data_IF_446281672383
#
_entry.id   IF_446281672383
#
_cell.length_a   1.000
_cell.length_b   1.000
_cell.length_c   1.000
_cell.angle_alpha   90.00
_cell.angle_beta   90.00
_cell.angle_gamma   90.00
#
_symmetry.space_group_name_H-M   'P 1'
#
loop_
_entity.id
_entity.type
_entity.pdbx_description
1 polymer ?
#
# COMPACT_ATOMS: atom_id res chain seq x y z
N UNK A 1 -43.58 -10.59 6.71
CA UNK A 1 -43.45 -11.01 4.77
C UNK A 1 -42.36 -12.54 4.88
N UNK A 2 -41.22 -12.29 5.67
CA UNK A 2 -40.02 -13.11 5.70
C UNK A 2 -40.21 -14.17 7.04
N UNK A 3 -40.39 -15.42 7.28
CA UNK A 3 -40.23 -16.36 8.06
C UNK A 3 -38.86 -16.41 8.94
N UNK A 4 -38.04 -16.16 8.32
CA UNK A 4 -36.87 -16.23 8.46
C UNK A 4 -35.46 -14.73 7.94
N UNK A 5 -34.70 -15.08 8.30
CA UNK A 5 -33.95 -13.64 7.77
C UNK A 5 -32.18 -14.52 8.46
N UNK A 6 -31.54 -14.82 7.11
CA UNK A 6 -30.33 -15.12 7.43
C UNK A 6 -29.03 -13.90 7.01
N UNK A 7 -28.10 -14.17 7.86
CA UNK A 7 -26.95 -12.67 7.52
C UNK A 7 -25.88 -13.06 7.75
N UNK A 8 -25.11 -13.44 6.88
CA UNK A 8 -23.86 -13.59 6.54
C UNK A 8 -22.71 -12.47 6.54
N UNK A 9 -21.75 -12.59 7.03
CA UNK A 9 -20.75 -11.79 7.33
C UNK A 9 -21.13 -10.43 8.21
N UNK A 10 -21.79 -10.68 9.89
CA UNK A 10 -22.62 -10.07 9.95
C UNK A 10 -21.62 -8.75 11.09
N UNK A 11 -20.51 -8.97 11.15
CA UNK A 11 -19.49 -8.40 11.80
C UNK A 11 -19.19 -6.98 10.94
N UNK A 12 -19.90 -7.09 9.65
CA UNK A 12 -19.48 -5.77 9.00
C UNK A 12 -20.56 -4.84 8.64
N UNK A 13 -21.82 -5.52 9.33
CA UNK A 13 -22.80 -4.45 9.36
C UNK A 13 -22.49 -2.93 10.16
N UNK A 14 -23.70 -2.16 9.72
CA UNK A 14 -23.52 -0.51 10.49
C UNK A 14 -24.42 -0.57 11.38
N UNK A 15 -25.15 0.42 12.20
CA UNK A 15 -26.30 0.49 13.37
C UNK A 15 -27.30 0.77 12.52
N UNK A 16 -27.02 1.25 11.14
CA UNK A 16 -28.39 1.29 10.14
C UNK A 16 -28.60 0.50 9.63
N UNK A 17 -28.34 -0.49 9.27
CA UNK A 17 -28.29 -1.81 8.64
C UNK A 17 -28.74 -2.86 10.10
N UNK A 18 -28.20 -2.74 11.33
CA UNK A 18 -29.07 -3.28 12.30
C UNK A 18 -29.89 -2.98 12.59
N UNK A 19 -30.76 -1.52 12.70
CA UNK A 19 -31.84 -1.21 13.09
C UNK A 19 -32.84 -1.99 11.95
N UNK A 20 -32.21 -1.67 10.93
CA UNK A 20 -33.57 -2.76 9.72
C UNK A 20 -33.93 -4.09 9.92
N UNK A 21 -32.56 -4.87 10.45
CA UNK A 21 -32.75 -6.34 10.63
C UNK A 21 -33.94 -6.08 11.83
N UNK A 22 -33.46 -5.62 12.65
CA UNK A 22 -34.69 -5.92 13.83
C UNK A 22 -35.98 -5.19 13.70
N UNK A 23 -36.25 -4.39 13.00
CA UNK A 23 -37.38 -4.17 12.00
C UNK A 23 -37.86 -5.24 11.60
N UNK A 24 -37.33 -5.76 10.59
CA UNK A 24 -37.91 -6.81 9.75
C UNK A 24 -38.00 -8.26 10.42
N UNK A 25 -37.87 -8.57 11.71
CA UNK A 25 -37.55 -9.55 12.36
C UNK A 25 -38.64 -9.39 13.66
N UNK A 26 -39.10 -7.89 13.87
CA UNK A 26 -40.26 -8.22 14.92
C UNK A 26 -41.04 -8.92 15.38
N UNK A 27 -41.84 -9.46 14.16
CA UNK A 27 -42.95 -10.20 14.63
C UNK A 27 -42.21 -11.78 14.72
N UNK A 28 -41.48 -12.35 14.54
CA UNK A 28 -41.00 -13.58 14.44
C UNK A 28 -39.91 -13.91 14.43
N UNK A 29 -38.78 -12.97 15.18
CA UNK A 29 -37.48 -13.37 15.72
C UNK A 29 -36.36 -14.33 15.35
N UNK A 30 -37.20 -14.87 14.03
CA UNK A 30 -36.01 -15.97 13.71
C UNK A 30 -34.60 -15.71 12.68
N UNK A 31 -34.27 -15.42 13.19
CA UNK A 31 -32.83 -15.07 12.86
C UNK A 31 -31.95 -15.73 12.96
N UNK A 32 -30.76 -15.99 12.30
CA UNK A 32 -29.68 -16.52 11.93
C UNK A 32 -28.61 -16.03 11.46
N UNK A 33 -27.59 -15.38 12.34
CA UNK A 33 -26.45 -14.60 11.84
C UNK A 33 -24.97 -15.69 12.24
N UNK A 34 -23.90 -15.45 10.87
CA UNK A 34 -22.60 -15.92 10.91
C UNK A 34 -21.88 -14.58 10.85
N UNK A 35 -20.92 -14.70 11.73
CA UNK A 35 -19.69 -13.69 11.38
C UNK A 35 -18.57 -13.88 12.22
N UNK A 36 -17.44 -13.11 12.27
CA UNK A 36 -16.03 -13.12 12.98
C UNK A 36 -15.99 -11.94 13.02
N UNK A 37 -15.62 -11.77 14.36
CA UNK A 37 -15.76 -9.80 14.88
C UNK A 37 -14.22 -10.15 14.76
N UNK A 38 -13.16 -10.67 15.01
CA UNK A 38 -11.85 -10.65 14.41
C UNK A 38 -11.43 -10.21 12.90
N UNK A 39 -12.24 -10.75 11.85
CA UNK A 39 -11.93 -10.30 10.51
C UNK A 39 -12.92 -8.57 10.07
N UNK A 40 -13.71 -8.09 11.25
CA UNK A 40 -14.04 -6.52 10.98
C UNK A 40 -13.29 -5.71 10.87
N UNK A 41 -13.11 -5.62 9.51
CA UNK A 41 -12.03 -4.66 9.08
C UNK A 41 -12.42 -2.82 8.24
N UNK A 42 -13.98 -3.06 7.96
CA UNK A 42 -14.63 -2.26 7.48
C UNK A 42 -15.22 -1.09 8.11
N UNK A 43 -14.71 -0.89 9.53
CA UNK A 43 -14.53 0.34 10.28
C UNK A 43 -14.70 1.36 9.35
N UNK A 44 -14.05 1.84 8.45
CA UNK A 44 -14.19 3.17 8.15
C UNK A 44 -15.35 3.44 6.93
N UNK A 45 -16.12 1.69 6.61
CA UNK A 45 -17.15 2.43 6.12
C UNK A 45 -18.59 2.33 7.09
N UNK A 46 -17.99 2.38 8.52
CA UNK A 46 -19.36 2.18 9.79
C UNK A 46 -19.62 0.95 9.85
N UNK A 47 -19.24 0.11 9.83
CA UNK A 47 -19.40 -1.01 10.33
C UNK A 47 -18.52 -1.16 11.41
N UNK A 48 -19.73 -2.04 12.58
CA UNK A 48 -19.65 -1.78 13.99
C UNK A 48 -19.25 -3.28 14.67
N UNK A 49 -18.24 -4.27 14.91
CA UNK A 49 -18.03 -5.31 16.00
C UNK A 49 -19.35 -5.24 16.95
N UNK A 50 -19.60 -4.05 17.71
CA UNK A 50 -20.10 -4.04 18.59
C UNK A 50 -21.99 -4.69 18.43
N UNK A 51 -22.50 -4.78 17.36
CA UNK A 51 -23.56 -4.71 16.59
C UNK A 51 -23.95 -6.46 17.02
N UNK A 52 -22.68 -7.47 16.86
CA UNK A 52 -22.78 -8.42 17.11
C UNK A 52 -23.14 -8.30 18.49
N UNK A 53 -22.54 -8.32 19.66
CA UNK A 53 -22.98 -8.06 21.15
C UNK A 53 -24.49 -7.81 21.34
N UNK A 54 -24.61 -6.69 20.39
CA UNK A 54 -26.19 -6.20 20.98
C UNK A 54 -27.05 -7.14 19.77
N UNK A 55 -26.78 -7.97 19.25
CA UNK A 55 -27.46 -8.75 18.56
C UNK A 55 -27.76 -10.11 19.40
N UNK A 56 -26.68 -10.42 19.98
CA UNK A 56 -26.88 -11.87 21.52
C UNK A 56 -27.43 -11.16 22.23
N UNK A 57 -26.95 -9.96 22.95
CA UNK A 57 -28.31 -9.46 24.04
C UNK A 57 -29.84 -9.34 23.86
N UNK A 58 -29.80 -8.70 22.94
CA UNK A 58 -31.48 -8.14 22.39
C UNK A 58 -32.37 -8.93 22.12
N UNK A 59 -31.97 -9.88 21.18
CA UNK A 59 -32.39 -11.49 20.78
C UNK A 59 -32.16 -12.48 21.58
N UNK A 60 -31.61 -12.62 22.42
CA UNK A 60 -31.21 -13.99 23.26
C UNK A 60 -30.24 -14.67 22.37
N UNK A 61 -29.68 -14.29 21.96
CA UNK A 61 -29.54 -15.84 20.70
C UNK A 61 -28.54 -16.38 21.23
N UNK A 62 -28.51 -17.81 20.54
CA UNK A 62 -27.44 -19.04 20.83
C UNK A 62 -26.68 -18.92 20.30
N UNK A 63 -25.53 -18.60 20.72
CA UNK A 63 -24.28 -18.88 20.28
C UNK A 63 -23.36 -20.26 19.86
N UNK A 64 -23.46 -20.54 18.83
CA UNK A 64 -22.26 -21.56 18.28
C UNK A 64 -21.19 -20.98 18.00
N UNK A 65 -19.78 -21.94 18.03
CA UNK A 65 -18.44 -21.65 17.82
C UNK A 65 -18.46 -22.65 16.90
N UNK A 66 -18.05 -22.40 15.74
CA UNK A 66 -16.84 -22.90 15.01
C UNK A 66 -15.28 -23.06 15.28
N UNK A 67 -14.77 -23.80 15.63
CA UNK A 67 -13.55 -24.10 16.10
C UNK A 67 -12.65 -24.29 15.53
N UNK A 68 -12.98 -25.35 14.58
CA UNK A 68 -11.88 -26.02 13.71
C UNK A 68 -11.25 -25.20 12.45
N UNK A 69 -10.29 -24.98 12.27
CA UNK A 69 -9.75 -24.05 11.01
C UNK A 69 -9.36 -25.09 9.80
N UNK A 70 -9.98 -25.24 8.97
CA UNK A 70 -9.49 -26.52 7.67
C UNK A 70 -8.40 -25.39 6.62
N UNK A 71 -8.53 -24.43 6.45
CA UNK A 71 -7.82 -23.78 5.79
C UNK A 71 -6.22 -23.72 5.72
N UNK A 72 -5.71 -23.38 6.90
CA UNK A 72 -4.41 -23.01 7.12
C UNK A 72 -3.57 -24.05 8.24
N UNK A 73 -2.08 -23.97 7.95
CA UNK A 73 -1.15 -24.71 8.42
C UNK A 73 -1.31 -24.21 10.08
N UNK A 74 -1.42 -25.37 10.80
CA UNK A 74 -0.59 -25.07 12.30
C UNK A 74 -0.23 -23.84 12.85
N UNK A 75 0.99 -23.69 12.18
CA UNK A 75 1.64 -22.78 12.84
C UNK A 75 1.48 -21.21 12.52
N UNK A 76 0.29 -20.80 11.39
CA UNK A 76 -0.22 -19.96 10.59
C UNK A 76 -1.53 -19.47 11.42
N UNK A 77 -2.20 -20.45 11.84
CA UNK A 77 -3.11 -20.75 12.70
C UNK A 77 -2.74 -20.06 14.47
N UNK A 78 -1.45 -20.57 14.66
CA UNK A 78 -1.04 -20.04 16.25
C UNK A 78 -0.40 -19.10 16.13
N UNK A 79 0.42 -18.85 15.29
CA UNK A 79 1.21 -16.83 15.06
C UNK A 79 0.04 -16.15 14.62
N UNK A 80 -1.46 -15.90 14.08
CA UNK A 80 -2.45 -15.91 13.73
C UNK A 80 -3.10 -15.01 15.25
N UNK A 81 -3.42 -16.28 15.92
CA UNK A 81 -3.96 -16.07 17.02
C UNK A 81 -3.15 -15.28 18.42
N UNK A 82 -1.98 -15.61 18.24
CA UNK A 82 -1.10 -14.75 18.96
C UNK A 82 -1.03 -13.23 19.15
N UNK A 83 -1.54 -13.00 17.84
CA UNK A 83 -2.00 -11.69 17.23
C UNK A 83 -2.73 -10.94 17.77
N UNK A 84 -4.08 -11.43 17.25
CA UNK A 84 -5.33 -11.10 17.63
C UNK A 84 -5.77 -11.11 19.00
N UNK A 85 -5.09 -12.12 20.04
CA UNK A 85 -5.63 -12.26 21.31
C UNK A 85 -5.07 -11.21 22.54
N UNK A 86 -3.87 -10.19 21.49
CA UNK A 86 -4.16 -8.89 22.22
C UNK A 86 -4.86 -8.32 22.20
N UNK A 87 -6.38 -8.32 21.45
CA UNK A 87 -7.43 -7.31 21.33
C UNK A 87 -8.19 -7.89 22.91
N UNK A 88 -8.75 -6.59 23.27
CA UNK A 88 -9.71 -6.63 24.35
C UNK A 88 -11.02 -7.02 24.20
N UNK A 89 -11.43 -6.55 22.73
CA UNK A 89 -12.85 -6.14 22.62
C UNK A 89 -13.10 -7.35 21.38
N UNK A 90 -12.67 -8.37 21.70
CA UNK A 90 -13.44 -9.70 20.86
C UNK A 90 -14.36 -10.42 21.64
N UNK A 91 -14.85 -11.89 20.67
CA UNK A 91 -15.41 -12.54 21.98
C UNK A 91 -14.18 -14.03 21.76
N UNK A 92 -14.04 -14.10 22.69
CA UNK A 92 -13.32 -15.11 22.94
C UNK A 92 -13.36 -16.85 22.11
N UNK A 93 -12.11 -16.90 21.39
CA UNK A 93 -12.21 -18.11 20.16
C UNK A 93 -11.31 -18.95 20.23
N UNK A 94 -11.70 -20.26 20.61
CA UNK A 94 -10.59 -21.21 20.96
C UNK A 94 -10.75 -22.06 19.58
N UNK A 95 -9.61 -21.61 18.30
CA UNK A 95 -9.79 -22.15 16.89
C UNK A 95 -8.52 -23.33 17.67
N UNK A 96 -8.87 -24.05 16.64
CA UNK A 96 -7.65 -25.11 16.85
C UNK A 96 -7.82 -25.49 14.80
N UNK A 97 -6.32 -25.91 14.92
CA UNK A 97 -6.26 -26.84 13.16
C UNK A 97 -6.79 -28.11 13.14
N UNK A 98 -7.86 -28.14 12.35
CA UNK A 98 -7.97 -29.46 11.63
C UNK A 98 -6.81 -30.95 12.07
N UNK A 99 -7.53 -31.72 12.19
CA UNK A 99 -6.83 -33.36 12.54
C UNK A 99 -5.58 -33.61 11.39
N UNK A 100 -6.58 -33.52 10.03
CA UNK A 100 -5.24 -33.41 9.03
C UNK A 100 -4.01 -32.56 8.79
N UNK A 101 -4.02 -31.36 9.06
CA UNK A 101 -3.08 -30.70 8.94
C UNK A 101 -2.40 -30.83 10.00
N UNK A 102 -3.03 -30.81 11.33
CA UNK A 102 -1.73 -31.22 12.42
C UNK A 102 -1.09 -32.57 11.60
N UNK A 103 -1.70 -33.57 11.27
CA UNK A 103 -0.52 -35.00 11.27
C UNK A 103 0.39 -34.56 10.08
N UNK A 104 -0.35 -33.88 9.07
CA UNK A 104 1.12 -33.18 7.93
C UNK A 104 2.14 -32.53 8.41
N UNK A 105 1.82 -31.28 9.68
CA UNK A 105 2.80 -30.88 10.25
C UNK A 105 3.32 -31.38 11.38
N UNK A 106 2.90 -32.51 11.96
CA UNK A 106 2.86 -33.92 12.53
C UNK A 106 4.33 -34.22 12.53
N UNK A 107 4.98 -34.78 13.73
CA UNK A 107 5.78 -36.37 13.64
C UNK A 107 6.98 -35.79 13.21
N UNK A 108 7.62 -35.33 12.91
CA UNK A 108 8.70 -34.40 12.64
C UNK A 108 9.43 -34.51 13.99
N UNK A 109 9.19 -35.65 15.23
CA UNK A 109 9.87 -35.75 16.20
C UNK A 109 11.38 -36.51 15.64
N UNK A 110 12.27 -35.51 15.01
CA UNK A 110 13.59 -36.21 14.47
C UNK A 110 14.29 -36.35 16.40
N UNK A 111 14.74 -37.43 16.41
CA UNK A 111 16.38 -37.34 17.50
C UNK A 111 17.65 -36.71 17.21
N UNK A 112 17.37 -36.16 16.08
CA UNK A 112 18.65 -35.65 15.48
C UNK A 112 18.26 -34.22 14.96
N UNK A 113 18.95 -33.38 16.28
CA UNK A 113 19.18 -31.77 16.00
C UNK A 113 18.54 -30.55 15.35
N UNK A 114 17.78 -31.01 14.39
CA UNK A 114 16.92 -30.34 13.24
C UNK A 114 16.21 -29.37 13.74
N UNK A 115 16.49 -28.19 13.15
CA UNK A 115 15.62 -27.24 13.50
C UNK A 115 14.32 -27.27 12.75
N UNK A 116 13.19 -26.96 13.58
CA UNK A 116 11.90 -27.55 12.91
C UNK A 116 11.82 -26.01 12.15
N UNK A 117 11.53 -26.60 10.69
CA UNK A 117 10.77 -25.35 9.87
C UNK A 117 9.51 -24.71 9.32
N UNK A 118 9.65 -23.87 10.29
CA UNK A 118 8.22 -22.98 10.72
C UNK A 118 7.71 -22.76 9.26
N UNK A 119 6.44 -22.70 8.98
CA UNK A 119 5.72 -22.24 7.79
C UNK A 119 5.36 -20.65 7.98
N UNK A 120 5.47 -19.71 9.14
CA UNK A 120 5.48 -18.55 8.82
C UNK A 120 7.38 -18.34 9.42
N UNK A 121 7.26 -16.68 8.75
CA UNK A 121 9.04 -17.06 8.41
C UNK A 121 8.77 -15.03 8.89
N UNK A 122 9.44 -14.50 10.07
CA UNK A 122 9.84 -13.00 9.86
C UNK A 122 10.90 -12.80 8.95
N UNK A 123 10.97 -11.92 7.62
CA UNK A 123 12.40 -11.38 7.44
C UNK A 123 12.48 -10.02 7.95
N UNK A 124 13.98 -9.68 8.18
CA UNK A 124 14.11 -8.46 8.32
C UNK A 124 15.01 -8.01 7.29
N UNK A 125 14.81 -6.66 6.82
CA UNK A 125 15.61 -6.08 5.76
C UNK A 125 16.51 -4.50 6.03
N UNK A 126 16.89 -4.32 5.58
CA UNK A 126 18.17 -3.04 6.03
C UNK A 126 17.10 -2.13 5.57
N UNK A 127 16.92 -1.98 4.12
CA UNK A 127 16.31 -1.51 3.29
C UNK A 127 15.41 -1.84 2.21
N UNK A 128 14.61 -0.93 2.04
CA UNK A 128 13.53 -1.25 0.57
C UNK A 128 13.79 -2.11 -0.50
N UNK A 129 15.16 -1.07 -1.24
CA UNK A 129 15.72 -2.31 -2.09
C UNK A 129 15.99 -3.49 -2.21
N UNK A 130 16.59 -3.90 -0.57
CA UNK A 130 16.77 -5.24 -0.21
C UNK A 130 15.63 -6.27 -0.47
N UNK A 131 14.48 -5.68 0.55
CA UNK A 131 12.95 -6.30 1.08
C UNK A 131 12.41 -6.51 -0.91
N UNK A 132 12.56 -5.59 -1.90
CA UNK A 132 12.53 -5.76 -2.74
C UNK A 132 12.44 -6.63 -3.96
N UNK A 133 14.21 -6.77 -3.84
CA UNK A 133 14.44 -7.61 -4.60
C UNK A 133 14.23 -9.21 -4.35
N UNK A 134 14.14 -9.47 -2.86
CA UNK A 134 13.96 -10.70 -2.09
C UNK A 134 12.44 -10.99 -2.86
N UNK A 135 11.60 -10.21 -2.31
CA UNK A 135 10.04 -10.19 -2.63
C UNK A 135 10.04 -10.90 -4.62
N UNK A 136 10.60 -10.45 -5.01
CA UNK A 136 10.76 -10.83 -6.61
C UNK A 136 11.21 -11.69 -6.67
N UNK A 137 12.27 -12.17 -6.19
CA UNK A 137 12.97 -13.51 -6.54
C UNK A 137 12.34 -14.61 -5.88
N UNK A 138 11.45 -14.64 -4.65
CA UNK A 138 10.93 -15.16 -4.17
C UNK A 138 9.38 -15.77 -4.97
N UNK A 139 9.10 -14.62 -5.60
CA UNK A 139 7.93 -14.84 -6.73
C UNK A 139 8.31 -15.80 -7.53
N UNK A 140 9.54 -15.52 -8.18
CA UNK A 140 10.08 -16.08 -9.23
C UNK A 140 10.40 -17.64 -9.09
N UNK A 141 10.22 -17.78 -7.95
CA UNK A 141 10.82 -19.49 -7.21
C UNK A 141 9.49 -19.96 -7.43
N UNK A 142 8.24 -19.40 -7.20
CA UNK A 142 7.15 -19.99 -6.47
C UNK A 142 6.18 -20.42 -7.92
N UNK A 143 6.52 -20.12 -9.15
CA UNK A 143 5.00 -20.21 -10.08
C UNK A 143 5.04 -21.60 -10.55
N UNK A 144 5.41 -22.72 -9.63
CA UNK A 144 4.68 -24.10 -10.05
C UNK A 144 3.20 -24.32 -9.41
N UNK A 145 2.12 -24.03 -10.02
CA UNK A 145 0.71 -24.52 -10.20
C UNK A 145 0.64 -24.14 -8.29
N UNK A 146 1.06 -23.51 -7.47
CA UNK A 146 0.59 -22.80 -6.65
C UNK A 146 -0.27 -21.57 -5.93
N UNK A 147 -1.00 -21.45 -5.62
CA UNK A 147 -1.57 -20.06 -5.60
C UNK A 147 -0.62 -18.67 -4.88
N UNK A 148 -0.41 -17.92 -5.49
CA UNK A 148 0.34 -16.91 -4.33
C UNK A 148 -0.28 -15.32 -4.27
N UNK A 149 -0.05 -14.84 -3.33
CA UNK A 149 -0.19 -13.53 -2.81
C UNK A 149 -0.04 -12.72 -2.39
N UNK A 150 0.68 -11.61 -2.51
CA UNK A 150 0.87 -10.02 -2.14
C UNK A 150 -0.09 -9.28 -1.27
N UNK A 151 -0.18 -9.62 0.03
CA UNK A 151 -0.86 -8.32 0.54
C UNK A 151 -0.34 -7.01 1.14
N UNK A 152 -1.11 -6.18 1.05
CA UNK A 152 -0.95 -5.01 0.72
C UNK A 152 -1.69 -3.63 1.36
N UNK A 153 -1.22 -3.34 2.63
CA UNK A 153 -2.49 -2.33 3.96
C UNK A 153 -2.93 -1.19 2.87
N UNK A 154 -2.02 -0.51 1.72
CA UNK A 154 -2.66 0.29 0.72
C UNK A 154 -1.63 0.23 -0.44
N UNK A 155 -3.18 0.33 -1.95
CA UNK A 155 -3.03 0.54 -3.09
C UNK A 155 -1.74 0.80 -3.34
N UNK A 156 -1.00 1.81 -3.08
CA UNK A 156 0.04 2.73 -3.41
C UNK A 156 1.34 1.53 -3.10
N UNK A 157 1.57 1.09 -2.44
CA UNK A 157 2.19 0.15 -1.69
C UNK A 157 2.50 -0.92 -2.57
N UNK A 158 1.39 -1.37 -3.61
CA UNK A 158 0.89 -2.51 -4.12
C UNK A 158 1.68 -1.90 -5.68
N UNK A 159 1.78 -0.96 -5.91
CA UNK A 159 1.85 -0.51 -7.35
C UNK A 159 3.39 -0.47 -7.20
N UNK A 160 4.40 0.03 -6.55
CA UNK A 160 5.37 0.02 -6.95
C UNK A 160 6.01 -1.91 -6.69
N UNK A 161 5.62 -2.40 -6.29
CA UNK A 161 5.63 -3.96 -6.84
C UNK A 161 5.21 -4.51 -8.08
N UNK A 162 4.19 -3.67 -8.48
CA UNK A 162 3.43 -4.17 -9.54
C UNK A 162 4.07 -3.66 -10.58
N UNK A 163 4.63 -2.24 -10.93
CA UNK A 163 5.63 -1.58 -11.64
C UNK A 163 6.97 -2.64 -11.17
N UNK A 164 8.08 -3.09 -10.75
CA UNK A 164 8.56 -4.05 -10.61
C UNK A 164 8.42 -5.01 -10.96
N UNK A 165 7.57 -5.71 -11.09
CA UNK A 165 7.17 -7.44 -11.78
C UNK A 165 7.03 -6.95 -13.11
N UNK A 166 6.22 -5.58 -13.35
CA UNK A 166 6.28 -5.27 -14.62
C UNK A 166 7.43 -5.36 -15.38
N UNK A 167 8.58 -4.41 -14.89
CA UNK A 167 9.84 -4.45 -15.38
C UNK A 167 10.93 -5.48 -15.60
N UNK A 168 10.52 -6.70 -15.13
CA UNK A 168 10.74 -7.47 -14.83
C UNK A 168 10.67 -8.84 -15.79
N UNK A 169 9.45 -8.53 -16.17
CA UNK A 169 8.39 -9.49 -16.90
C UNK A 169 7.98 -10.07 -16.65
N UNK A 170 7.58 -10.62 -15.06
CA UNK A 170 6.71 -11.62 -14.68
C UNK A 170 5.20 -11.51 -14.37
N UNK A 171 4.64 -12.39 -14.82
CA UNK A 171 3.17 -12.02 -14.98
C UNK A 171 2.57 -11.91 -13.49
N UNK A 172 1.50 -11.44 -13.38
CA UNK A 172 0.52 -11.32 -11.94
C UNK A 172 -1.14 -10.47 -12.35
N UNK A 173 -1.61 -11.14 -11.51
CA UNK A 173 -2.96 -10.48 -11.33
C UNK A 173 -3.10 -9.40 -10.57
N UNK A 174 -3.97 -8.55 -10.95
CA UNK A 174 -4.49 -7.37 -9.51
C UNK A 174 -6.22 -7.26 -9.93
N UNK A 175 -6.38 -7.14 -8.40
CA UNK A 175 -7.89 -7.06 -8.46
C UNK A 175 -9.05 -5.97 -7.81
N UNK A 176 -7.72 -4.87 -7.41
CA UNK A 176 -8.26 -3.53 -7.51
C UNK A 176 -7.98 -2.57 -8.69
N UNK A 177 -8.68 -1.63 -8.98
CA UNK A 177 -8.22 -0.66 -10.16
C UNK A 177 -7.33 0.97 -9.02
N UNK A 178 -6.25 0.18 -8.92
CA UNK A 178 -4.99 1.43 -8.79
C UNK A 178 -5.28 2.27 -9.55
N UNK A 179 -4.97 4.09 -9.04
CA UNK A 179 -4.73 4.83 -9.49
C UNK A 179 -3.75 4.75 -10.12
N UNK A 180 -2.71 4.84 -11.33
CA UNK A 180 -1.40 4.62 -11.62
C UNK A 180 -0.63 5.46 -10.75
N UNK A 181 0.45 5.37 -10.20
CA UNK A 181 1.61 6.00 -9.34
C UNK A 181 1.64 6.98 -9.78
N UNK A 182 2.23 6.71 -11.46
CA UNK A 182 2.58 8.28 -12.02
C UNK A 182 1.90 9.15 -12.67
N UNK A 183 0.38 9.17 -12.06
CA UNK A 183 -0.41 9.77 -12.42
C UNK A 183 -0.62 11.14 -11.33
N UNK A 184 0.33 10.66 -10.33
CA UNK A 184 0.09 11.23 -8.74
C UNK A 184 0.57 12.59 -9.24
N UNK A 185 0.23 13.54 -8.72
CA UNK A 185 0.70 14.90 -8.67
C UNK A 185 2.13 14.78 -8.04
N UNK A 186 2.95 14.30 -7.14
CA UNK A 186 4.52 14.23 -6.81
C UNK A 186 5.06 13.68 -8.54
N UNK A 187 4.82 12.76 -8.97
CA UNK A 187 5.59 11.97 -9.74
C UNK A 187 5.42 12.52 -10.90
N UNK A 188 4.22 13.51 -11.40
CA UNK A 188 3.96 15.11 -12.45
C UNK A 188 4.82 16.07 -12.20
N UNK A 189 5.02 16.39 -10.84
CA UNK A 189 6.18 17.07 -10.65
C UNK A 189 7.80 17.35 -11.01
N UNK A 190 7.81 15.76 -10.55
CA UNK A 190 9.16 15.29 -11.17
C UNK A 190 9.48 15.26 -12.39
N UNK A 191 8.78 14.55 -13.35
CA UNK A 191 8.80 14.26 -14.40
C UNK A 191 8.85 15.62 -15.04
N UNK A 192 8.12 17.37 -14.46
CA UNK A 192 8.01 18.60 -15.37
C UNK A 192 9.28 18.64 -14.81
N UNK A 193 10.35 18.81 -13.97
CA UNK A 193 11.74 19.44 -13.23
C UNK A 193 12.31 18.37 -14.40
N UNK A 194 12.62 17.38 -14.79
CA UNK A 194 13.42 16.64 -15.42
C UNK A 194 12.89 16.87 -16.99
N UNK A 195 11.91 16.72 -17.40
CA UNK A 195 11.69 17.87 -18.82
C UNK A 195 12.34 19.26 -19.30
N UNK A 196 12.13 19.94 -18.01
CA UNK A 196 12.23 21.25 -18.13
C UNK A 196 14.11 21.24 -18.24
N UNK A 197 15.51 20.45 -17.12
CA UNK A 197 16.20 20.43 -17.18
C UNK A 197 16.66 19.63 -18.69
N UNK A 198 16.28 19.23 -19.19
CA UNK A 198 16.22 18.13 -20.57
C UNK A 198 16.07 19.54 -21.74
N UNK A 199 15.31 20.01 -21.73
CA UNK A 199 14.80 21.54 -22.43
C UNK A 199 13.97 20.45 -23.55
N UNK A 200 13.18 19.28 -22.89
CA UNK A 200 11.67 18.82 -23.89
C UNK A 200 10.61 19.22 -23.44
N UNK A 201 10.74 20.63 -21.96
CA UNK A 201 9.28 20.29 -21.31
C UNK A 201 8.39 21.24 -21.98
N UNK A 202 7.14 20.76 -21.87
CA UNK A 202 6.41 21.87 -22.40
C UNK A 202 6.18 23.20 -21.42
N UNK A 203 4.57 24.06 -21.93
CA UNK A 203 4.39 25.08 -21.05
C UNK A 203 3.60 24.69 -20.20
N UNK A 204 2.43 23.48 -19.94
CA UNK A 204 1.99 22.69 -18.93
C UNK A 204 3.36 22.68 -17.74
N UNK A 205 4.04 22.09 -18.16
CA UNK A 205 5.22 21.35 -17.47
C UNK A 205 5.85 22.55 -16.05
N UNK A 206 6.32 24.17 -17.34
CA UNK A 206 6.80 25.12 -16.62
C UNK A 206 5.83 25.39 -15.84
N UNK A 207 4.10 25.66 -15.97
CA UNK A 207 3.32 26.53 -15.06
C UNK A 207 3.28 25.46 -14.00
N UNK A 208 3.10 23.50 -13.71
CA UNK A 208 3.21 23.08 -13.04
C UNK A 208 3.75 23.20 -11.84
N UNK A 209 5.38 23.41 -12.56
CA UNK A 209 6.32 23.43 -10.90
C UNK A 209 6.95 25.01 -10.90
N UNK A 210 7.16 25.90 -11.61
CA UNK A 210 7.32 27.70 -11.44
C UNK A 210 7.29 27.58 -10.04
N UNK A 211 6.21 27.26 -9.06
CA UNK A 211 6.16 28.09 -7.64
C UNK A 211 6.17 26.58 -6.92
N UNK A 212 6.68 25.53 -7.11
CA UNK A 212 6.89 24.32 -6.20
C UNK A 212 8.20 24.19 -6.27
N UNK A 213 9.17 24.86 -4.96
CA UNK A 213 8.67 25.76 -3.85
C UNK A 213 8.75 26.94 -4.80
N UNK A 214 7.81 27.50 -3.72
CA UNK A 214 7.80 28.79 -3.81
C UNK A 214 8.76 30.12 -4.70
N UNK A 215 8.59 30.72 -5.81
CA UNK A 215 9.43 31.10 -6.29
C UNK A 215 9.12 33.08 -6.67
N UNK A 216 7.75 33.37 -6.41
CA UNK A 216 7.37 34.30 -6.59
C UNK A 216 7.19 34.65 -8.45
N UNK A 217 7.00 33.51 -9.51
CA UNK A 217 6.99 33.68 -10.29
C UNK A 217 5.82 33.69 -11.40
N UNK A 218 5.55 34.73 -11.88
CA UNK A 218 4.26 35.37 -12.79
C UNK A 218 4.18 34.07 -13.71
N UNK A 219 2.68 33.81 -13.67
CA UNK A 219 2.08 33.24 -15.00
C UNK A 219 2.32 33.79 -16.68
N UNK A 220 2.69 34.85 -16.08
CA UNK A 220 2.42 36.02 -17.60
C UNK A 220 3.96 35.46 -17.82
N UNK A 221 5.15 35.09 -17.12
CA UNK A 221 6.39 35.35 -17.89
C UNK A 221 6.50 33.84 -18.76
N UNK A 222 5.44 32.97 -18.79
CA UNK A 222 5.16 31.85 -19.61
C UNK A 222 4.64 32.44 -20.91
N UNK A 223 5.29 33.07 -21.83
CA UNK A 223 4.41 32.46 -23.39
C UNK A 223 4.32 31.47 -23.85
N UNK A 224 3.85 31.52 -25.42
CA UNK A 224 3.95 30.03 -26.24
C UNK A 224 4.80 29.91 -25.94
N UNK A 225 5.91 30.10 -26.07
CA UNK A 225 7.43 29.49 -26.07
C UNK A 225 8.01 29.44 -24.69
N UNK A 226 7.69 28.42 -23.56
CA UNK A 226 7.99 28.92 -22.32
C UNK A 226 9.55 27.73 -22.35
N UNK A 227 10.53 28.47 -22.23
CA UNK A 227 12.01 27.87 -21.53
C UNK A 227 12.78 29.01 -21.12
N UNK A 228 13.50 28.21 -20.63
CA UNK A 228 14.61 29.17 -19.04
C UNK A 228 15.16 30.51 -19.53
N UNK A 229 15.30 30.38 -20.70
CA UNK A 229 16.05 31.94 -21.17
C UNK A 229 15.01 32.49 -21.69
N UNK A 230 14.02 31.67 -22.14
CA UNK A 230 12.50 32.87 -22.36
C UNK A 230 12.35 33.84 -20.70
N UNK A 231 12.30 33.04 -19.98
CA UNK A 231 11.62 33.22 -18.25
C UNK A 231 13.10 34.13 -18.27
N UNK A 232 14.28 33.81 -17.83
CA UNK A 232 15.55 34.36 -17.53
C UNK A 232 15.46 35.85 -18.22
N UNK A 233 15.27 36.28 -19.51
CA UNK A 233 15.14 37.31 -20.29
C UNK A 233 13.84 38.26 -19.97
N UNK A 234 12.63 38.04 -19.89
CA UNK A 234 11.31 38.17 -19.44
C UNK A 234 11.75 39.19 -18.11
N UNK A 235 12.35 38.33 -16.86
CA UNK A 235 12.73 38.87 -15.50
C UNK A 235 14.04 40.24 -15.64
N UNK A 236 14.91 39.84 -16.41
CA UNK A 236 15.83 41.25 -17.20
C UNK A 236 15.43 42.09 -17.36
N UNK A 237 14.55 41.90 -18.45
CA UNK A 237 13.73 42.94 -19.23
C UNK A 237 12.88 43.82 -17.96
N UNK A 238 12.05 43.20 -17.45
CA UNK A 238 11.09 43.57 -16.31
C UNK A 238 11.93 44.22 -15.26
N UNK A 239 13.35 43.67 -15.17
CA UNK A 239 13.81 44.57 -13.92
C UNK A 239 14.83 45.55 -14.19
N UNK A 240 15.07 45.80 -15.62
CA UNK A 240 16.12 46.95 -16.14
C UNK A 240 15.56 48.01 -15.57
N UNK A 241 14.18 48.60 -14.97
CA UNK A 241 13.83 49.95 -14.69
C UNK A 241 14.04 50.11 -13.32
N UNK A 242 12.86 50.53 -12.69
CA UNK A 242 12.66 50.36 -11.27
C UNK A 242 12.19 49.60 -10.41
N UNK A 243 12.21 48.33 -10.50
CA UNK A 243 11.46 47.10 -10.18
C UNK A 243 11.42 46.98 -8.58
N UNK A 244 10.36 46.71 -8.76
CA UNK A 244 9.67 46.32 -7.07
C UNK A 244 10.33 45.44 -6.53
N UNK A 245 10.83 45.27 -4.87
CA UNK A 245 10.90 44.15 -4.12
C UNK A 245 10.99 42.62 -4.61
N UNK A 246 9.46 42.12 -5.08
CA UNK A 246 8.56 41.20 -5.10
C UNK A 246 9.73 40.49 -6.66
N UNK A 247 10.03 41.69 -7.91
CA UNK A 247 10.30 41.18 -9.31
C UNK A 247 11.66 40.79 -8.90
N UNK A 248 12.54 41.92 -8.24
CA UNK A 248 13.81 41.53 -7.07
C UNK A 248 13.96 40.17 -7.41
N UNK A 249 13.20 39.79 -6.46
CA UNK A 249 13.10 38.66 -5.43
C UNK A 249 12.95 37.27 -6.40
N UNK A 250 11.86 37.81 -7.64
CA UNK A 250 11.54 36.56 -8.24
C UNK A 250 12.99 36.44 -9.53
N UNK A 251 13.52 37.43 -9.97
CA UNK A 251 14.70 37.35 -10.63
C UNK A 251 16.19 36.68 -10.09
N UNK A 252 15.86 36.68 -8.81
CA UNK A 252 17.03 36.27 -8.35
C UNK A 252 16.64 34.77 -8.30
N UNK A 253 15.09 34.40 -7.93
CA UNK A 253 14.75 33.09 -7.39
C UNK A 253 14.98 32.34 -8.92
N UNK A 254 14.48 33.19 -10.04
CA UNK A 254 14.95 32.23 -11.88
C UNK A 254 16.25 31.90 -12.02
N UNK A 255 17.68 32.78 -11.38
CA UNK A 255 18.27 32.79 -11.17
C UNK A 255 19.19 31.57 -10.77
N UNK A 256 18.69 31.55 -9.56
CA UNK A 256 18.64 30.23 -8.88
C UNK A 256 18.34 28.61 -9.45
N UNK A 257 16.86 28.84 -10.10
CA UNK A 257 16.48 27.79 -10.75
C UNK A 257 17.30 27.45 -12.00
N UNK A 258 17.61 28.41 -12.50
CA UNK A 258 18.29 27.88 -14.01
C UNK A 258 19.90 27.14 -13.36
N UNK A 259 20.23 27.63 -12.59
CA UNK A 259 21.11 27.21 -12.09
C UNK A 259 21.42 25.36 -11.91
N UNK A 260 20.08 25.27 -11.13
CA UNK A 260 19.28 24.28 -10.34
C UNK A 260 19.39 22.92 -11.57
N UNK A 261 18.59 23.17 -12.80
CA UNK A 261 18.76 22.84 -13.83
C UNK A 261 19.53 22.67 -15.03
N UNK A 262 20.57 23.16 -15.07
CA UNK A 262 21.98 22.36 -15.26
C UNK A 262 22.63 21.35 -14.60
N UNK A 263 22.52 21.90 -13.07
CA UNK A 263 22.94 20.36 -12.90
C UNK A 263 22.53 19.12 -12.66
N UNK A 264 20.72 19.78 -12.98
CA UNK A 264 20.01 18.31 -12.96
C UNK A 264 19.91 17.53 -14.35
N UNK A 265 20.69 18.25 -15.42
CA UNK A 265 20.38 18.05 -16.56
C UNK A 265 21.80 17.44 -16.79
N UNK A 266 22.73 17.53 -16.02
CA UNK A 266 24.53 17.42 -15.93
C UNK A 266 24.41 16.00 -15.16
N UNK A 267 23.55 15.58 -14.64
CA UNK A 267 23.83 14.53 -12.94
C UNK A 267 23.16 13.37 -13.54
N UNK A 268 23.23 12.01 -13.31
CA UNK A 268 23.00 10.93 -13.30
C UNK A 268 21.26 11.04 -12.60
N UNK A 269 20.87 10.42 -13.07
CA UNK A 269 19.25 10.27 -13.08
C UNK A 269 18.62 10.22 -11.35
N UNK A 270 19.82 9.50 -10.89
CA UNK A 270 19.49 9.00 -9.18
C UNK A 270 19.64 9.94 -8.36
N UNK A 271 21.14 10.98 -8.77
CA UNK A 271 21.55 12.38 -8.11
C UNK A 271 20.29 13.14 -8.18
N UNK A 272 20.29 13.37 -9.36
CA UNK A 272 19.12 14.48 -9.98
C UNK A 272 17.78 14.21 -9.22
N UNK A 273 17.03 13.56 -8.93
CA UNK A 273 16.12 12.88 -8.30
C UNK A 273 16.36 13.73 -6.65
N UNK A 274 17.35 12.60 -5.81
CA UNK A 274 17.85 13.64 -5.19
C UNK A 274 18.34 14.88 -4.81
N UNK A 275 18.94 15.55 -5.56
CA UNK A 275 18.83 16.96 -5.77
C UNK A 275 17.61 17.77 -5.60
N UNK A 276 16.66 16.86 -6.65
CA UNK A 276 15.04 17.94 -6.74
C UNK A 276 14.86 17.59 -5.58
N UNK A 277 14.32 16.58 -4.39
CA UNK A 277 14.23 16.34 -3.58
C UNK A 277 14.24 17.67 -2.24
N UNK A 278 16.19 17.24 -1.99
CA UNK A 278 16.26 17.82 -0.82
C UNK A 278 16.96 19.53 -1.11
N UNK A 279 17.70 19.50 -2.39
CA UNK A 279 18.61 21.03 -2.80
C UNK A 279 17.46 21.97 -3.30
N UNK A 280 16.43 21.49 -4.29
CA UNK A 280 15.56 22.51 -4.66
C UNK A 280 14.68 22.42 -3.69
N UNK A 281 14.54 21.86 -2.74
CA UNK A 281 13.23 22.08 -1.84
C UNK A 281 12.13 21.82 -2.37
N UNK A 282 12.28 20.40 -2.86
CA UNK A 282 10.74 19.88 -3.08
C UNK A 282 10.13 19.13 -1.91
N UNK A 283 10.41 18.37 -1.04
CA UNK A 283 10.35 17.70 -0.14
C UNK A 283 9.50 18.80 0.99
N UNK A 284 10.93 20.05 1.36
CA UNK A 284 10.11 21.11 2.20
C UNK A 284 8.79 21.44 1.69
N UNK A 285 8.87 21.79 0.29
CA UNK A 285 7.46 22.33 -0.57
C UNK A 285 6.34 21.59 -0.34
N UNK A 286 6.51 19.82 -0.36
CA UNK A 286 5.38 19.39 0.02
C UNK A 286 4.94 19.26 1.93
N UNK A 287 5.96 19.34 2.32
CA UNK A 287 5.67 19.85 4.25
C UNK A 287 4.89 21.23 4.35
N UNK A 288 5.07 21.93 3.49
CA UNK A 288 4.06 23.24 3.27
C UNK A 288 2.93 23.27 2.92
N UNK A 289 3.05 22.49 2.27
CA UNK A 289 1.66 22.47 1.25
C UNK A 289 0.59 21.23 2.20
N UNK A 290 1.16 20.50 2.54
CA UNK A 290 -0.03 19.83 3.32
C UNK A 290 -0.31 20.36 4.85
N UNK A 291 0.39 21.00 5.29
CA UNK A 291 -0.11 21.90 6.32
C UNK A 291 -1.15 23.21 6.04
N UNK A 292 -0.62 23.60 4.80
CA UNK A 292 -1.96 24.79 3.93
C UNK A 292 -2.87 23.69 3.79
N UNK A 293 -3.03 22.55 3.37
CA UNK A 293 -4.40 21.29 3.47
C UNK A 293 -4.80 21.32 4.65
N UNK A 294 -4.60 21.39 6.00
CA UNK A 294 -4.73 20.51 7.16
C UNK A 294 -4.01 19.44 7.60
N UNK A 295 -3.10 19.03 6.09
CA UNK A 295 -3.14 17.84 6.17
C UNK A 295 -1.93 17.31 7.61
N UNK A 296 -2.25 16.58 8.40
CA UNK A 296 -1.39 16.21 9.19
C UNK A 296 -0.52 14.86 9.22
N UNK A 297 -0.75 14.02 8.62
CA UNK A 297 -0.44 12.76 7.75
C UNK A 297 0.07 12.94 6.81
N UNK A 298 1.56 13.20 6.61
CA UNK A 298 2.20 12.65 5.27
C UNK A 298 2.96 11.77 4.71
N UNK A 299 2.43 10.71 5.40
CA UNK A 299 3.20 8.77 5.28
C UNK A 299 3.08 9.03 3.50
N UNK A 300 1.35 8.95 3.30
CA UNK A 300 1.45 8.61 1.44
C UNK A 300 2.15 9.06 0.77
N UNK A 301 2.43 10.89 0.84
CA UNK A 301 3.32 11.31 -0.11
C UNK A 301 4.92 11.30 0.01
N UNK A 302 5.25 11.15 1.31
CA UNK A 302 6.50 10.58 1.52
C UNK A 302 6.99 9.03 0.57
N UNK A 303 5.80 8.15 1.17
CA UNK A 303 5.99 7.05 0.20
C UNK A 303 5.69 7.40 -1.15
N UNK A 304 4.90 7.80 -2.24
CA UNK A 304 5.00 8.29 -3.09
C UNK A 304 6.46 9.00 -3.44
N UNK A 305 6.67 9.74 -2.63
CA UNK A 305 8.36 10.46 -3.60
C UNK A 305 9.63 9.50 -3.14
N UNK A 306 9.62 8.43 -2.22
CA UNK A 306 10.35 7.45 -2.13
C UNK A 306 10.41 6.72 -2.93
N UNK A 307 9.43 6.36 -3.14
CA UNK A 307 9.22 5.17 -4.56
C UNK A 307 9.24 5.33 -5.98
N UNK A 308 8.97 7.20 -6.03
CA UNK A 308 9.30 7.71 -7.19
C UNK A 308 10.65 7.90 -7.49
N UNK A 309 11.69 8.34 -6.53
CA UNK A 309 12.70 8.30 -6.16
C UNK A 309 14.13 7.38 -6.63
N UNK A 310 13.09 6.70 -6.04
CA UNK A 310 14.26 5.20 -6.13
C UNK A 310 13.89 4.33 -7.12
N UNK A 311 12.84 4.50 -8.15
CA UNK A 311 12.01 4.02 -9.35
C UNK A 311 13.05 4.93 -10.40
N UNK A 312 12.76 5.79 -10.47
CA UNK A 312 13.82 6.81 -11.40
C UNK A 312 15.55 6.22 -11.25
N UNK A 313 15.79 6.32 -10.09
CA UNK A 313 17.30 5.89 -9.86
C UNK A 313 17.94 4.58 -10.35
N UNK A 314 16.57 3.65 -11.14
CA UNK A 314 16.88 2.25 -11.64
C UNK A 314 17.61 3.11 -13.09
N UNK A 315 17.23 3.41 -13.56
CA UNK A 315 17.30 3.73 -15.22
C UNK A 315 18.28 4.75 -15.52
N UNK A 316 18.99 4.47 -16.61
CA UNK A 316 19.89 5.64 -16.73
C UNK A 316 19.61 7.12 -17.42
N UNK A 317 18.23 7.26 -18.17
CA UNK A 317 17.96 8.59 -18.57
C UNK A 317 16.65 8.24 -18.54
N UNK A 318 16.17 9.70 -18.71
CA UNK A 318 14.49 10.20 -18.66
C UNK A 318 13.80 9.07 -19.47
N UNK A 319 14.63 9.16 -20.66
CA UNK A 319 13.90 8.41 -21.54
C UNK A 319 13.65 6.72 -21.47
N UNK A 320 14.34 6.52 -20.95
CA UNK A 320 14.67 4.99 -20.35
C UNK A 320 12.94 4.70 -19.19
N UNK A 321 13.26 5.95 -18.62
CA UNK A 321 12.15 5.71 -17.11
C UNK A 321 10.69 5.64 -18.11
N UNK A 322 10.52 7.26 -19.16
CA UNK A 322 9.39 7.27 -19.90
C UNK A 322 8.99 6.01 -20.07
N UNK A 323 9.78 5.68 -21.30
CA UNK A 323 9.29 3.89 -21.59
C UNK A 323 8.89 2.92 -20.67
N UNK A 324 9.64 2.82 -19.17
CA UNK A 324 8.69 1.71 -18.22
C UNK A 324 7.70 2.10 -17.78
N UNK A 325 7.81 3.42 -17.78
CA UNK A 325 6.19 4.28 -17.41
C UNK A 325 5.00 4.12 -18.19
N UNK A 326 5.08 4.07 -19.50
CA UNK A 326 4.18 3.91 -20.43
C UNK A 326 4.10 1.72 -20.68
N UNK A 327 4.75 2.14 -20.73
CA UNK A 327 4.85 -0.11 -20.75
C UNK A 327 3.68 -0.63 -19.59
N UNK A 328 3.93 0.19 -18.04
CA UNK A 328 3.43 -0.07 -16.73
C UNK A 328 1.66 0.33 -17.67
N UNK A 329 1.89 1.54 -17.82
CA UNK A 329 0.05 1.95 -18.44
C UNK A 329 -0.40 1.33 -18.73
N UNK A 330 0.31 0.75 -20.04
CA UNK A 330 -0.06 -0.10 -21.15
C UNK A 330 -0.63 -1.26 -20.58
N UNK A 331 -0.08 -2.03 -19.88
CA UNK A 331 -0.40 -2.86 -18.94
C UNK A 331 -1.37 -3.04 -17.42
N UNK A 332 -2.03 -1.58 -17.88
CA UNK A 332 -2.71 -1.63 -16.76
C UNK A 332 -4.32 -1.18 -17.37
N UNK A 333 -4.17 -0.80 -18.52
CA UNK A 333 -5.00 -0.47 -19.90
C UNK A 333 -5.37 -2.04 -20.35
N UNK A 334 -4.66 -2.75 -21.16
CA UNK A 334 -4.86 -4.00 -21.44
C UNK A 334 -5.67 -4.73 -20.49
N UNK A 335 -5.56 -4.49 -19.46
CA UNK A 335 -6.18 -5.81 -18.06
C UNK A 335 -7.45 -5.19 -17.84
N UNK A 336 -7.86 -3.84 -18.10
CA UNK A 336 -9.07 -3.15 -18.14
C UNK A 336 -9.62 -3.77 -19.39
N UNK A 337 -9.32 -3.65 -20.42
CA UNK A 337 -9.74 -3.79 -21.97
C UNK A 337 -10.24 -5.50 -22.03
N UNK A 338 -9.83 -6.79 -21.23
CA UNK A 338 -9.90 -7.86 -21.17
C UNK A 338 -11.10 -8.18 -20.37
N UNK A 339 -10.90 -7.68 -19.40
CA UNK A 339 -12.48 -7.58 -18.19
C UNK A 339 -13.27 -7.14 -18.50
N UNK A 340 -13.95 -5.56 -19.37
CA UNK A 340 -15.25 -5.19 -20.35
C UNK A 340 -14.86 -6.34 -21.00
N UNK A 341 -14.19 -6.87 -22.00
CA UNK A 341 -14.67 -7.64 -22.81
C UNK A 341 -14.91 -9.53 -22.80
N UNK A 342 -14.98 -10.03 -21.51
CA UNK A 342 -14.59 -11.02 -21.53
C UNK A 342 -15.14 -11.03 -19.89
N UNK A 343 -16.76 -11.13 -19.89
CA UNK A 343 -17.37 -11.82 -18.83
C UNK A 343 -17.84 -13.06 -18.98
N UNK A 344 -17.29 -13.90 -20.25
CA UNK A 344 -17.61 -14.79 -20.71
C UNK A 344 -16.08 -16.30 -21.08
N UNK A 345 -15.36 -15.47 -20.23
CA UNK A 345 -14.34 -16.78 -20.55
C UNK A 345 -13.14 -16.60 -19.72
N UNK A 346 -13.72 -15.96 -18.54
CA UNK A 346 -12.96 -16.04 -17.38
C UNK A 346 -12.39 -16.73 -16.14
N UNK A 347 -12.18 -18.42 -16.52
CA UNK A 347 -12.23 -19.04 -15.91
C UNK A 347 -10.42 -20.24 -16.33
N UNK A 348 -10.16 -19.29 -17.44
CA UNK A 348 -8.90 -20.04 -18.63
C UNK A 348 -7.24 -19.23 -17.86
N UNK A 349 -7.66 -17.44 -17.59
CA UNK A 349 -6.72 -17.04 -17.71
C UNK A 349 -6.20 -16.46 -16.11
N UNK A 350 -6.80 -17.17 -14.89
CA UNK A 350 -6.28 -17.04 -13.77
C UNK A 350 -5.14 -18.25 -13.22
N UNK A 351 -4.72 -18.25 -13.90
CA UNK A 351 -3.71 -19.15 -14.05
C UNK A 351 -2.43 -18.30 -13.67
N UNK A 352 -2.26 -17.36 -13.89
CA UNK A 352 -0.69 -16.23 -13.46
C UNK A 352 -0.18 -16.76 -11.87
N UNK A 353 -0.62 -17.53 -11.60
CA UNK A 353 -0.06 -17.85 -9.76
C UNK A 353 0.11 -16.64 -8.72
N UNK A 354 0.36 -15.64 -9.28
CA UNK A 354 0.53 -14.33 -8.14
C UNK A 354 -0.30 -13.38 -8.50
N UNK A 355 -1.04 -13.10 -6.99
CA UNK A 355 -2.20 -11.99 -7.54
C UNK A 355 -1.50 -10.75 -6.27
N UNK A 356 -1.95 -9.18 -6.65
CA UNK A 356 -1.40 -8.13 -5.64
C UNK A 356 -2.60 -7.72 -5.38
N UNK A 357 -2.83 -7.59 -4.24
CA UNK A 357 -4.48 -6.83 -3.13
C UNK A 357 -4.00 -6.15 -2.06
N UNK A 358 -5.04 -5.36 -1.73
CA UNK A 358 -4.58 -5.41 -0.71
C UNK A 358 -5.49 -6.17 0.27
N UNK A 359 -5.25 -5.99 1.56
CA UNK A 359 -5.98 -6.70 3.02
C UNK A 359 -6.91 -6.76 2.98
N UNK A 360 -8.10 -5.46 2.56
CA UNK A 360 -9.34 -5.14 2.27
C UNK A 360 -9.95 -6.60 1.21
N UNK A 361 -9.41 -5.98 -0.41
CA UNK A 361 -9.83 -6.85 -1.45
C UNK A 361 -9.20 -8.52 -1.21
N UNK A 362 -8.30 -9.16 -0.73
CA UNK A 362 -8.15 -10.18 0.23
C UNK A 362 -9.29 -10.80 1.09
N UNK A 363 -9.95 -10.29 1.64
CA UNK A 363 -11.02 -11.21 2.81
C UNK A 363 -12.22 -11.55 2.08
N UNK A 364 -12.08 -12.76 2.13
CA UNK A 364 -13.21 -14.07 1.97
C UNK A 364 -12.21 -15.00 0.44
N UNK A 365 -11.10 -14.58 0.14
CA UNK A 365 -9.78 -15.14 -0.21
C UNK A 365 -8.66 -15.70 0.18
N UNK A 366 -8.52 -17.04 -0.55
CA UNK A 366 -7.45 -17.55 0.02
C UNK A 366 -6.51 -17.88 -0.93
N UNK A 367 -4.97 -18.52 -0.49
CA UNK A 367 -3.93 -18.41 -1.48
C UNK A 367 -2.75 -19.41 -0.89
N UNK A 368 -1.92 -20.23 -1.22
CA UNK A 368 -1.23 -21.08 -1.16
C UNK A 368 0.42 -20.58 0.37
N UNK A 369 0.43 -19.46 -0.91
CA UNK A 369 1.53 -18.78 -0.18
C UNK A 369 1.28 -16.93 -0.21
N UNK A 370 1.30 -16.42 0.86
CA UNK A 370 1.39 -15.19 1.48
C UNK A 370 2.33 -14.44 1.97
N UNK A 371 2.84 -13.21 1.27
CA UNK A 371 3.62 -12.38 1.32
C UNK A 371 2.95 -11.01 1.97
N UNK A 372 3.31 -10.47 2.90
CA UNK A 372 2.77 -9.19 3.62
C UNK A 372 4.14 -8.31 3.65
N UNK A 373 4.53 -7.46 2.88
CA UNK A 373 5.64 -6.78 3.00
C UNK A 373 5.52 -5.12 3.59
N UNK A 374 6.18 -4.49 4.02
CA UNK A 374 6.27 -3.57 4.79
C UNK A 374 5.58 -3.37 6.30
N UNK A 375 6.06 -4.71 6.86
CA UNK A 375 5.45 -4.91 8.34
C UNK A 375 6.28 -4.00 9.54
N UNK A 376 5.72 -2.66 9.11
CA UNK A 376 6.55 -1.40 10.11
C UNK A 376 5.44 -0.50 10.36
N UNK A 377 6.01 0.04 11.96
CA UNK A 377 5.18 0.89 12.45
C UNK A 377 5.32 2.00 11.27
N UNK A 378 3.89 2.45 11.23
CA UNK A 378 3.16 3.81 10.68
C UNK A 378 2.82 3.50 8.66
N UNK A 379 3.17 2.04 8.57
CA UNK A 379 3.12 1.78 7.36
C UNK A 379 1.68 0.49 7.33
N UNK A 380 2.03 -0.40 8.34
CA UNK A 380 1.32 -1.45 8.52
C UNK A 380 1.19 -1.73 10.13
N UNK A 381 0.75 -1.18 10.76
CA UNK A 381 -0.67 0.10 10.91
C UNK A 381 -0.39 1.18 10.10
N UNK A 382 -1.23 1.63 9.63
CA UNK A 382 -1.69 2.97 8.52
C UNK A 382 -1.68 3.90 9.72
N UNK A 383 -1.10 4.90 9.30
CA UNK A 383 -0.96 6.26 9.81
C UNK A 383 -0.74 5.84 11.59
N UNK A 384 -1.11 7.28 12.59
CA UNK A 384 -0.49 7.24 13.93
C UNK A 384 -1.44 6.20 14.58
N UNK A 385 -1.78 5.10 14.63
CA UNK A 385 -2.74 4.29 15.64
C UNK A 385 -2.40 4.49 17.06
N UNK A 386 -2.79 5.91 17.78
CA UNK A 386 -2.63 6.03 19.59
C UNK A 386 -3.52 6.16 20.13
N UNK A 387 -4.85 5.79 19.17
CA UNK A 387 -6.00 5.46 20.31
C UNK A 387 -6.52 3.69 20.19
N UNK A 388 -6.52 3.15 21.43
CA UNK A 388 -6.73 1.53 21.34
C UNK A 388 -7.63 1.47 20.84
N UNK A 389 -8.76 1.48 19.99
CA UNK A 389 -10.01 1.27 18.96
C UNK A 389 -9.37 1.00 17.58
N UNK A 390 -8.30 1.99 16.97
CA UNK A 390 -7.71 2.40 15.78
C UNK A 390 -6.77 0.93 15.44
N UNK A 391 -6.06 0.97 16.63
CA UNK A 391 -5.00 -0.01 16.79
C UNK A 391 -5.69 -1.58 17.06
N UNK A 392 -6.71 -1.81 17.56
CA UNK A 392 -7.63 -2.47 17.62
C UNK A 392 -8.10 -3.04 16.23
N UNK A 393 -8.89 -2.29 15.66
CA UNK A 393 -8.87 -2.65 14.11
C UNK A 393 -7.79 -3.05 13.30
N UNK A 394 -6.43 -2.34 13.30
CA UNK A 394 -5.41 -2.43 12.36
C UNK A 394 -4.93 -3.83 12.61
N UNK A 395 -4.82 -4.20 14.30
CA UNK A 395 -4.72 -5.79 14.47
C UNK A 395 -5.72 -6.66 13.70
N UNK A 396 -6.63 -6.57 13.74
CA UNK A 396 -7.88 -7.45 12.80
C UNK A 396 -7.36 -7.46 11.07
N UNK A 397 -6.94 -6.28 10.84
CA UNK A 397 -6.81 -5.77 9.41
C UNK A 397 -5.05 -7.06 9.23
N UNK A 398 -4.48 -7.08 10.10
CA UNK A 398 -3.48 -7.87 10.19
C UNK A 398 -3.62 -9.64 9.83
N UNK A 399 -4.46 -9.65 11.63
CA UNK A 399 -5.11 -10.84 11.16
C UNK A 399 -5.89 -11.72 10.30
N UNK A 400 -6.27 -10.74 9.32
CA UNK A 400 -7.18 -11.16 8.15
C UNK A 400 -6.14 -11.54 7.63
N UNK A 401 -5.40 -10.56 7.20
CA UNK A 401 -3.98 -10.91 5.99
C UNK A 401 -3.36 -12.06 6.37
N UNK A 402 -2.97 -12.29 7.96
CA UNK A 402 -2.29 -13.36 7.94
C UNK A 402 -2.90 -15.16 7.58
N UNK A 403 -4.35 -14.88 7.98
CA UNK A 403 -5.16 -15.44 7.92
C UNK A 403 -5.56 -15.89 6.20
N UNK A 404 -5.47 -15.47 5.18
CA UNK A 404 -5.29 -15.82 3.57
C UNK A 404 -4.48 -16.95 3.24
N UNK A 405 -3.48 -16.94 3.81
CA UNK A 405 -2.40 -18.01 4.01
C UNK A 405 -2.65 -19.88 4.49
N UNK A 406 -2.65 -20.55 3.19
CA UNK A 406 -2.81 -21.94 3.73
C UNK A 406 -1.82 -22.72 3.69
N UNK A 407 -0.31 -22.53 3.33
CA UNK A 407 0.66 -23.45 3.60
C UNK A 407 1.66 -22.46 3.75
N UNK A 408 2.01 -21.64 3.16
CA UNK A 408 3.05 -20.49 3.40
C UNK A 408 2.93 -18.86 3.92
N UNK A 409 3.47 -18.54 4.90
CA UNK A 409 3.35 -17.07 5.67
C UNK A 409 4.50 -16.19 5.67
N UNK A 410 4.82 -15.59 4.73
CA UNK A 410 6.15 -14.54 4.87
C UNK A 410 5.68 -12.94 5.18
N UNK A 411 6.18 -12.56 6.17
CA UNK A 411 6.22 -11.31 7.20
C UNK A 411 7.31 -10.55 7.17
N UNK A 412 7.85 -9.62 6.16
CA UNK A 412 8.62 -8.97 5.81
C UNK A 412 8.93 -7.34 6.63
N UNK A 413 9.75 -6.64 6.64
CA UNK A 413 9.79 -5.69 7.55
C UNK A 413 11.51 -5.24 7.65
N UNK A 414 11.46 -3.87 7.60
CA UNK A 414 12.36 -2.98 7.47
C UNK A 414 13.19 -2.58 8.97
N UNK A 415 14.39 -2.93 9.41
CA UNK A 415 14.64 -2.41 10.50
C UNK A 415 15.58 -1.06 10.10
N UNK A 416 15.96 -0.65 8.72
CA UNK A 416 16.09 0.46 8.71
C UNK A 416 18.08 0.37 8.96
N UNK A 417 18.67 1.68 8.71
CA UNK A 417 19.99 2.04 8.92
C UNK A 417 20.06 2.73 9.92
N UNK A 418 21.51 2.69 10.67
CA UNK A 418 22.17 3.26 12.19
C UNK A 418 21.86 5.06 11.52
N UNK A 419 21.30 5.66 11.10
CA UNK A 419 21.06 6.94 10.39
C UNK A 419 19.48 6.87 10.28
N UNK A 420 18.67 5.93 9.84
CA UNK A 420 17.42 5.95 9.97
C UNK A 420 16.62 4.84 10.37
N UNK A 421 16.64 4.37 11.88
CA UNK A 421 16.30 2.74 11.48
C UNK A 421 14.60 3.03 11.88
N UNK A 422 14.51 2.31 11.42
CA UNK A 422 12.90 1.72 11.32
C UNK A 422 12.38 0.83 12.33
N UNK A 423 11.41 0.97 12.69
CA UNK A 423 10.99 -0.13 13.74
C UNK A 423 10.13 -1.36 13.00
N UNK A 424 10.38 -2.76 13.21
CA UNK A 424 9.27 -3.79 12.99
C UNK A 424 8.17 -3.22 13.69
N UNK A 425 6.91 -4.35 13.05
CA UNK A 425 5.57 -3.35 13.83
C UNK A 425 5.34 -4.53 14.84
N UNK A 426 4.88 -4.17 16.14
CA UNK A 426 4.31 -4.10 17.32
C UNK A 426 3.49 -5.11 17.27
N UNK A 427 2.97 -5.64 16.34
CA UNK A 427 2.16 -6.72 15.64
C UNK A 427 3.38 -7.93 15.66
N UNK A 428 4.32 -7.89 15.76
CA UNK A 428 5.54 -8.87 15.27
C UNK A 428 6.10 -9.69 16.72
N UNK A 429 5.87 -8.75 17.84
CA UNK A 429 6.10 -8.77 18.93
C UNK A 429 6.06 -10.16 19.58
N UNK A 430 4.51 -10.76 19.29
CA UNK A 430 4.08 -11.98 19.55
C UNK A 430 4.93 -13.42 18.98
N UNK A 431 5.49 -12.93 17.87
CA UNK A 431 5.94 -14.01 17.07
C UNK A 431 6.98 -13.71 16.84
N UNK A 432 7.95 -13.78 17.95
CA UNK A 432 9.50 -13.55 17.44
C UNK A 432 10.30 -14.63 17.45
N UNK A 433 9.38 -16.37 17.96
CA UNK A 433 9.98 -17.57 17.35
C UNK A 433 10.02 -17.48 16.41
N UNK A 434 9.54 -16.83 15.19
CA UNK A 434 9.62 -16.72 13.98
C UNK A 434 10.47 -16.25 12.96
N UNK A 435 11.23 -15.22 14.26
CA UNK A 435 12.18 -14.77 13.47
C UNK A 435 13.72 -15.68 12.76
N UNK A 436 14.37 -14.86 11.92
CA UNK A 436 15.23 -16.29 10.89
C UNK A 436 16.30 -14.85 10.26
#
# INVERSE_FOLDING_TARGET
RFEYILIDEFQDINYRQYSIVKILAEKHRNIFAVGDDDQAIYGFRGARPACMRQFVEEFGAKQILLRTNYRSHPDIVEASLAVIDENKDRFHKDLEPCEAHRRQAGDHKTDAGYRKEYRVKIREFSEASEQMRYLVQSLKNRINGETCAVLFRTNLAMQGVAARLTGEGIPFSMKEKGRNIYDHFIAQDLLSYLRIAQGCATRADYLRVSNRPYRNISREAFGAEASLPVLKKYYEDLTAGSPDAGQQKAQKAVGVWIRQMEFVKNTELKLAMAFLRKACGYERYLRMRAAQEGKTDLTEWQEVLDFITEDAGRYRSLEEWQEAQELYREQLQCRETVRSGMQMKQEKQENSGITLLTVHAAKGLEFDHVWIPDCNEKTFPHGSSREPEHCEEERRIFYVAMTRAKKDLELLCLTGTRERPRFPYRFLIPLNRYHR
#
